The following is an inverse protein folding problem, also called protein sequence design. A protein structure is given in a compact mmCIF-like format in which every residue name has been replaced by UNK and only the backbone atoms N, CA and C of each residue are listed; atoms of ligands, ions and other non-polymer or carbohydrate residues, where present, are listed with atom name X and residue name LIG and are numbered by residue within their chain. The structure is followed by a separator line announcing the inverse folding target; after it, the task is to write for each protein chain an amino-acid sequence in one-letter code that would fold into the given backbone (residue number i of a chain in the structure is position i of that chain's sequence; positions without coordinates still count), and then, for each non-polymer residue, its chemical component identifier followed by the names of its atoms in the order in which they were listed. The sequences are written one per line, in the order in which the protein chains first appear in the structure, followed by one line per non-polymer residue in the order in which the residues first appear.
data_IF_138489603242
#
_entry.id   IF_138489603242
#
_cell.length_a   1.000
_cell.length_b   1.000
_cell.length_c   1.000
_cell.angle_alpha   90.00
_cell.angle_beta   90.00
_cell.angle_gamma   90.00
#
_symmetry.space_group_name_H-M   'P 1'
#
loop_
_entity.id
_entity.type
_entity.pdbx_description
1 polymer ?
#
# COMPACT_ATOMS: atom_id res chain seq x y z
N UNK A 1 -9.15 -7.43 15.50
CA UNK A 1 -10.35 -7.03 15.21
C UNK A 1 -9.69 -5.61 14.57
N UNK A 2 -8.71 -4.96 15.65
CA UNK A 2 -8.22 -3.34 15.19
C UNK A 2 -6.59 -3.63 14.59
N UNK A 3 -5.89 -4.56 14.71
CA UNK A 3 -5.08 -4.67 14.00
C UNK A 3 -5.52 -5.21 12.34
N UNK A 4 -5.87 -6.18 12.24
CA UNK A 4 -6.41 -6.50 10.75
C UNK A 4 -6.76 -5.26 9.91
N UNK A 5 -7.56 -4.21 10.67
CA UNK A 5 -8.06 -3.58 9.85
C UNK A 5 -6.88 -2.08 9.59
N UNK A 6 -5.45 -2.37 10.29
CA UNK A 6 -4.23 -1.35 10.62
C UNK A 6 -3.96 -2.00 9.30
N UNK A 7 -3.55 -3.18 9.05
CA UNK A 7 -2.87 -4.12 8.18
C UNK A 7 -3.72 -3.97 6.98
N UNK A 8 -4.81 -4.24 6.89
CA UNK A 8 -5.28 -4.01 5.77
C UNK A 8 -5.64 -2.44 5.51
N UNK A 9 -5.72 -1.38 5.89
CA UNK A 9 -5.50 -0.07 5.84
C UNK A 9 -3.96 0.16 5.36
N UNK A 10 -3.03 0.27 6.12
CA UNK A 10 -1.39 -0.40 5.30
C UNK A 10 -1.08 -0.73 3.88
N UNK A 11 -1.59 -1.90 3.73
CA UNK A 11 -1.47 -2.81 2.72
C UNK A 11 -2.26 -1.75 1.24
N UNK A 12 -3.60 -0.86 1.39
CA UNK A 12 -3.98 -0.41 0.48
C UNK A 12 -3.39 1.04 -0.03
N UNK A 13 -2.78 1.78 1.15
CA UNK A 13 -1.55 2.90 0.94
C UNK A 13 -0.52 2.32 0.24
N UNK A 14 0.19 0.96 0.62
CA UNK A 14 1.09 0.84 -0.53
C UNK A 14 0.91 0.85 -1.53
N UNK A 15 -0.34 -0.09 -2.02
CA UNK A 15 -0.69 -0.34 -3.16
C UNK A 15 -1.19 0.50 -3.65
N UNK A 16 -1.65 1.51 -3.85
CA UNK A 16 -2.33 2.78 -4.23
C UNK A 16 -1.36 4.06 -4.39
N UNK A 17 -0.30 3.92 -3.55
CA UNK A 17 1.08 5.11 -3.98
C UNK A 17 1.95 4.27 -4.87
N UNK A 18 2.20 2.84 -4.39
CA UNK A 18 2.90 2.49 -5.47
C UNK A 18 2.32 2.17 -6.65
N UNK A 19 1.74 2.65 -6.93
CA UNK A 19 0.55 2.57 -8.37
C UNK A 19 1.10 3.50 -9.02
N UNK A 20 1.05 4.57 -8.10
CA UNK A 20 1.02 6.29 -8.39
C UNK A 20 2.57 6.51 -8.97
N UNK A 21 3.07 5.74 -8.00
CA UNK A 21 4.03 5.87 -8.62
C UNK A 21 5.03 5.17 -9.80
N UNK A 22 4.59 4.16 -10.06
CA UNK A 22 5.52 3.17 -10.94
C UNK A 22 4.49 3.24 -12.55
N UNK A 23 3.07 3.24 -12.06
CA UNK A 23 2.47 3.29 -13.36
C UNK A 23 2.08 4.71 -13.75
N UNK A 24 1.69 5.59 -12.69
CA UNK A 24 1.16 7.08 -13.12
C UNK A 24 2.82 8.35 -12.99
N UNK A 25 3.91 7.67 -12.69
CA UNK A 25 5.34 8.54 -13.06
C UNK A 25 5.45 10.10 -11.82
N UNK A 26 4.20 9.52 -11.33
CA UNK A 26 4.25 10.61 -10.15
C UNK A 26 4.71 10.38 -8.71
N UNK A 27 4.39 11.32 -7.75
CA UNK A 27 3.95 11.18 -6.40
C UNK A 27 3.26 12.19 -5.70
N UNK A 28 2.33 11.28 -4.36
CA UNK A 28 1.36 12.34 -3.80
C UNK A 28 2.17 12.47 -2.39
N UNK A 29 2.98 11.59 -2.30
CA UNK A 29 3.40 11.66 -0.55
C UNK A 29 5.04 11.62 -0.82
N UNK A 30 6.07 11.54 -0.11
CA UNK A 30 7.35 11.85 -0.27
C UNK A 30 7.58 10.21 0.27
N UNK A 31 9.27 9.93 0.14
CA UNK A 31 9.79 8.76 0.62
C UNK A 31 9.21 9.20 2.13
N UNK A 32 9.61 9.78 2.98
CA UNK A 32 9.42 9.33 4.01
C UNK A 32 8.63 8.69 4.82
N UNK A 33 7.40 9.07 4.54
CA UNK A 33 6.01 8.96 4.62
C UNK A 33 5.87 7.83 4.35
N UNK A 34 5.86 7.43 2.90
CA UNK A 34 5.84 5.88 2.46
C UNK A 34 6.97 4.79 3.05
N UNK A 35 8.21 5.10 3.63
CA UNK A 35 8.88 4.36 4.10
C UNK A 35 8.36 4.12 5.67
N UNK A 36 7.47 5.52 6.52
CA UNK A 36 7.21 5.20 7.79
C UNK A 36 5.99 4.12 7.77
N UNK A 37 5.01 3.83 6.55
CA UNK A 37 3.87 3.48 6.21
C UNK A 37 4.44 1.69 6.14
N UNK A 38 5.32 1.63 4.98
CA UNK A 38 6.22 -0.07 4.81
C UNK A 38 6.66 -0.72 6.58
N UNK A 39 7.54 0.01 7.19
CA UNK A 39 7.97 -0.37 8.39
C UNK A 39 6.91 -0.53 9.25
N UNK A 40 6.10 0.19 9.23
CA UNK A 40 4.92 -0.25 10.22
C UNK A 40 3.75 -1.83 10.05
N UNK A 41 4.13 -1.86 8.45
CA UNK A 41 3.48 -2.48 7.92
C UNK A 41 4.10 -3.62 8.23
N UNK A 42 5.52 -3.58 7.94
CA UNK A 42 6.50 -5.05 8.24
C UNK A 42 6.35 -5.51 9.28
N UNK A 43 6.32 -4.49 10.32
CA UNK A 43 6.46 -4.88 12.35
C UNK A 43 5.35 -5.54 12.41
N UNK A 44 3.66 -4.75 12.39
CA UNK A 44 2.43 -5.52 12.21
C UNK A 44 2.46 -7.27 12.01
N UNK A 45 2.74 -7.35 10.73
CA UNK A 45 3.28 -8.25 9.60
C UNK A 45 4.00 -9.35 10.54
N UNK A 46 5.09 -9.01 10.81
CA UNK A 46 5.74 -10.19 11.81
C UNK A 46 4.87 -10.13 13.09
N UNK A 47 4.75 -9.46 13.63
CA UNK A 47 4.14 -9.46 15.17
C UNK A 47 2.28 -10.29 15.13
N UNK A 48 1.80 -10.60 14.03
CA UNK A 48 0.55 -10.86 13.87
C UNK A 48 0.72 -12.10 12.49
N UNK A 49 1.76 -13.08 12.65
CA UNK A 49 1.51 -14.17 11.22
C UNK A 49 0.15 -14.66 11.50
N UNK A 50 -0.24 -14.78 12.54
CA UNK A 50 -1.23 -15.78 12.43
C UNK A 50 -2.51 -15.32 12.03
N UNK A 51 -3.09 -14.29 11.57
CA UNK A 51 -4.17 -13.26 10.82
C UNK A 51 -4.07 -12.97 9.56
N UNK A 52 -2.73 -13.35 9.20
CA UNK A 52 -2.15 -12.49 7.72
C UNK A 52 -3.11 -13.13 6.52
N UNK A 53 -3.16 -14.38 6.72
CA UNK A 53 -4.38 -15.33 5.78
C UNK A 53 -5.93 -14.48 5.73
N UNK A 54 -5.72 -13.98 6.45
CA UNK A 54 -7.35 -13.10 6.56
C UNK A 54 -7.16 -11.51 5.90
N UNK A 55 -6.29 -11.07 6.10
CA UNK A 55 -5.57 -9.43 5.44
C UNK A 55 -6.16 -9.55 3.84
N UNK A 56 -6.26 -8.80 3.32
CA UNK A 56 -6.54 -8.27 2.10
C UNK A 56 -4.96 -8.47 1.19
N UNK A 57 -5.34 -9.07 -0.03
CA UNK A 57 -3.79 -8.95 -0.78
C UNK A 57 -2.47 -10.14 -0.34
N UNK A 58 -3.53 -10.98 0.99
CA UNK A 58 -2.52 -12.19 1.89
C UNK A 58 -1.36 -11.91 0.64
N UNK A 59 -1.58 -13.20 -0.67
CA UNK A 59 -0.41 -13.67 -1.64
C UNK A 59 1.00 -12.44 -1.50
N UNK A 60 0.14 -11.69 -2.20
CA UNK A 60 0.91 -10.59 -2.65
C UNK A 60 1.81 -10.00 -1.89
N UNK A 61 1.63 -9.90 -0.39
CA UNK A 61 2.34 -9.41 0.54
C UNK A 61 2.79 -10.42 1.89
N UNK A 62 3.24 -11.31 1.16
CA UNK A 62 3.84 -12.52 2.04
C UNK A 62 5.33 -12.28 1.81
N UNK A 63 5.79 -11.91 0.91
CA UNK A 63 7.55 -11.53 0.80
C UNK A 63 7.69 -10.28 1.01
N UNK A 64 6.75 -9.04 1.36
CA UNK A 64 6.74 -7.84 1.18
C UNK A 64 8.05 -7.60 2.41
N UNK A 65 8.68 -6.70 2.01
CA UNK A 65 9.57 -6.37 2.98
C UNK A 65 9.92 -4.72 3.88
N UNK A 66 8.85 -4.23 2.55
CA UNK A 66 8.93 -3.00 3.21
C UNK A 66 10.20 -1.91 1.83
N UNK A 67 10.63 -2.61 1.27
CA UNK A 67 11.72 -1.84 0.32
C UNK A 67 11.12 -1.16 -0.64
N UNK A 68 9.88 -1.61 -1.26
CA UNK A 68 9.50 -1.33 -2.78
C UNK A 68 7.92 -2.10 -2.52
N UNK A 69 6.90 -1.46 -3.19
CA UNK A 69 5.87 -1.78 -3.86
C UNK A 69 5.67 -2.16 -5.16
N UNK A 70 7.11 -2.21 -5.67
CA UNK A 70 6.82 -2.54 -7.26
C UNK A 70 6.53 -3.79 -7.75
N UNK A 71 6.62 -4.73 -6.79
CA UNK A 71 6.33 -6.45 -7.23
C UNK A 71 5.08 -6.56 -6.84
N UNK A 72 4.06 -5.51 -6.11
CA UNK A 72 2.93 -5.86 -5.91
C UNK A 72 1.81 -5.50 -7.31
N UNK A 73 0.63 -6.04 -7.44
CA UNK A 73 -0.24 -6.56 -8.10
C UNK A 73 -1.02 -5.23 -8.48
N UNK A 74 -0.07 -4.32 -9.28
CA UNK A 74 -0.37 -3.11 -9.53
C UNK A 74 -1.59 -2.54 -10.51
N UNK A 75 -1.77 -3.68 -11.48
CA UNK A 75 -2.46 -3.83 -12.68
C UNK A 75 -3.97 -4.36 -12.03
N UNK A 76 -4.28 -4.40 -10.85
CA UNK A 76 -5.63 -4.67 -10.49
C UNK A 76 -6.56 -2.99 -10.85
N UNK A 77 -7.41 -3.26 -11.30
CA UNK A 77 -8.65 -2.79 -11.75
C UNK A 77 -9.20 -1.47 -10.48
N UNK A 78 -8.94 -2.27 -9.08
CA UNK A 78 -9.48 -1.24 -8.08
C UNK A 78 -8.37 -0.17 -7.90
N UNK A 79 -6.78 -0.95 -7.66
CA UNK A 79 -6.09 -0.06 -7.69
C UNK A 79 -5.97 1.13 -8.23
N UNK A 80 -5.92 0.89 -9.37
CA UNK A 80 -5.57 1.83 -10.62
C UNK A 80 -7.12 2.51 -10.61
N UNK A 81 -8.10 2.67 -10.51
CA UNK A 81 -9.03 3.29 -10.12
C UNK A 81 -9.10 4.28 -9.21
N UNK A 82 -8.22 3.47 -8.03
CA UNK A 82 -8.47 4.53 -6.71
C UNK A 82 -6.67 5.12 -6.62
N UNK A 83 -6.10 4.79 -7.21
CA UNK A 83 -4.85 5.86 -7.63
C UNK A 83 -5.42 6.54 -8.33
N UNK A 84 -5.81 6.81 -9.76
CA UNK A 84 -6.36 8.16 -10.66
C UNK A 84 -7.27 9.26 -9.74
N UNK A 85 -8.37 8.12 -8.30
CA UNK A 85 -8.96 9.13 -8.07
C UNK A 85 -8.07 10.18 -7.12
N UNK A 86 -7.34 9.46 -6.08
CA UNK A 86 -6.85 10.10 -5.21
C UNK A 86 -5.33 11.26 -5.55
N UNK A 87 -4.91 10.85 -7.01
CA UNK A 87 -4.12 12.01 -7.97
C UNK A 87 -5.02 13.01 -7.84
N UNK A 88 -6.50 12.74 -8.69
CA UNK A 88 -7.03 13.57 -9.21
C UNK A 88 -7.40 14.87 -8.22
N UNK A 89 -7.81 13.90 -7.13
CA UNK A 89 -7.97 14.68 -5.90
C UNK A 89 -7.17 15.77 -5.44
N UNK A 90 -5.74 15.31 -5.39
CA UNK A 90 -4.33 15.42 -5.06
C UNK A 90 -3.79 17.17 -5.97
N UNK A 91 -4.09 17.08 -7.41
CA UNK A 91 -4.31 17.88 -8.31
C UNK A 91 -4.98 19.14 -8.09
N UNK A 92 -6.12 19.22 -7.78
CA UNK A 92 -7.56 19.63 -7.65
C UNK A 92 -7.44 20.60 -6.09
N UNK A 93 -6.71 20.34 -4.77
CA UNK A 93 -6.42 20.76 -4.00
C UNK A 93 -5.02 21.71 -3.84
N UNK A 94 -3.98 21.08 -4.98
CA UNK A 94 -2.42 21.66 -4.74
C UNK A 94 -2.85 22.98 -4.25
#
# INVERSE_FOLDING_TARGET
MEVKKRINHLRRLILIHSCIYYRMNTSVVDDFTFNEWSEELVKLQNENESILSECIYSNAFEDFDGTTGYDLPLDDNWIEARSMYILALHEKYK
#
